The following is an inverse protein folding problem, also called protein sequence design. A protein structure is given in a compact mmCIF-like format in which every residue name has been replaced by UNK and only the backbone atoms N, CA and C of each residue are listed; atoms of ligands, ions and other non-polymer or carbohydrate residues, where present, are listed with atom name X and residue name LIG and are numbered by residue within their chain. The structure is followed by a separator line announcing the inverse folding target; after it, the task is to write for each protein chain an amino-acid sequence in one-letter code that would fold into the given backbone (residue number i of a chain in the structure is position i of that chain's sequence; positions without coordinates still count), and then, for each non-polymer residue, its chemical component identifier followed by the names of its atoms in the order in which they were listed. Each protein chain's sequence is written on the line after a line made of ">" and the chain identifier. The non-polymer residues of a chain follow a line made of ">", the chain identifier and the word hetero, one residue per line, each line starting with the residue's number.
data_IF_358232097591
#
_entry.id   IF_358232097591
#
_cell.length_a   1.000
_cell.length_b   1.000
_cell.length_c   1.000
_cell.angle_alpha   90.00
_cell.angle_beta   90.00
_cell.angle_gamma   90.00
#
_symmetry.space_group_name_H-M   'P 1'
#
loop_
_entity.id
_entity.type
_entity.pdbx_description
1 polymer ?
#
# COMPACT_ATOMS: atom_id res chain seq x y z
N UNK A 1 32.11 -32.92 6.97
CA UNK A 1 31.70 -32.14 6.68
C UNK A 1 30.48 -31.65 6.25
N UNK A 2 29.53 -30.45 7.03
CA UNK A 2 28.64 -30.14 6.64
C UNK A 2 28.72 -29.15 5.36
N UNK A 3 28.26 -30.08 4.49
CA UNK A 3 27.43 -28.80 3.07
C UNK A 3 26.98 -27.64 3.43
N UNK A 4 27.46 -26.16 3.48
CA UNK A 4 26.35 -25.46 3.96
C UNK A 4 25.02 -25.68 2.69
N UNK A 5 23.98 -25.83 3.84
CA UNK A 5 22.66 -25.75 2.80
C UNK A 5 22.27 -24.57 2.13
N UNK A 6 22.69 -24.68 0.79
CA UNK A 6 22.45 -22.81 0.58
C UNK A 6 20.98 -22.64 0.72
N UNK A 7 20.94 -21.13 1.57
CA UNK A 7 20.28 -20.25 2.09
C UNK A 7 18.94 -20.00 0.58
N UNK A 8 17.77 -20.44 1.13
CA UNK A 8 16.54 -20.54 0.31
C UNK A 8 16.23 -19.22 -0.25
N UNK A 9 16.05 -19.18 -1.50
CA UNK A 9 15.62 -17.73 -2.42
C UNK A 9 14.16 -17.21 -1.61
N UNK A 10 13.91 -16.49 -1.18
CA UNK A 10 12.24 -15.69 -1.12
C UNK A 10 11.73 -15.43 -1.85
N UNK A 11 10.62 -15.41 -1.56
CA UNK A 11 9.96 -14.96 -3.25
C UNK A 11 9.01 -13.82 -2.29
N UNK A 12 9.23 -12.38 -2.66
CA UNK A 12 8.67 -11.23 -2.15
C UNK A 12 7.11 -10.69 -3.44
N UNK A 13 6.13 -11.03 -2.75
CA UNK A 13 4.97 -10.18 -3.73
C UNK A 13 4.46 -8.97 -3.81
N UNK A 14 3.94 -8.32 -4.51
CA UNK A 14 3.17 -7.05 -4.74
C UNK A 14 2.75 -6.53 -5.42
N UNK A 15 1.72 -5.77 -5.56
CA UNK A 15 0.89 -5.24 -6.78
C UNK A 15 1.60 -3.62 -6.79
N UNK A 16 2.29 -3.65 -7.87
CA UNK A 16 3.29 -2.70 -8.37
C UNK A 16 2.32 -1.70 -9.45
N UNK A 17 0.93 -1.44 -8.54
CA UNK A 17 0.21 -0.12 -9.26
C UNK A 17 -0.44 1.08 -8.40
N UNK A 18 0.44 0.99 -7.35
CA UNK A 18 0.45 1.79 -5.87
C UNK A 18 1.26 2.80 -5.32
N UNK A 19 1.71 3.83 -6.37
CA UNK A 19 2.82 4.45 -6.02
C UNK A 19 2.59 5.93 -5.19
N UNK A 20 3.51 6.50 -4.47
CA UNK A 20 4.58 6.25 -4.31
C UNK A 20 5.28 4.61 -3.39
N UNK A 21 3.98 3.95 -2.89
CA UNK A 21 4.62 3.03 -2.79
C UNK A 21 5.42 2.12 -3.52
N UNK A 22 4.64 1.16 -4.24
CA UNK A 22 5.22 0.02 -4.71
C UNK A 22 4.60 0.34 -6.35
N UNK A 23 5.42 0.47 -7.07
CA UNK A 23 5.57 0.47 -8.75
C UNK A 23 6.05 -0.10 -9.56
N UNK A 24 5.95 0.16 -11.08
CA UNK A 24 7.04 0.41 -12.00
C UNK A 24 7.91 1.06 -12.57
N UNK A 25 8.87 0.83 -12.64
CA UNK A 25 9.28 1.74 -13.56
C UNK A 25 9.18 2.05 -14.98
N UNK A 26 9.76 2.63 -15.50
CA UNK A 26 9.05 2.66 -17.77
C UNK A 26 9.77 1.56 -17.75
N UNK A 27 11.46 1.05 -17.14
CA UNK A 27 12.01 -0.70 -17.83
C UNK A 27 11.52 -1.45 -17.11
N UNK A 28 10.22 -1.26 -16.33
CA UNK A 28 9.51 -2.34 -15.71
C UNK A 28 9.93 -3.19 -14.67
N UNK A 29 10.95 -2.56 -13.66
CA UNK A 29 12.03 -2.65 -12.34
C UNK A 29 10.56 -2.21 -11.40
N UNK A 30 9.99 -3.06 -10.57
CA UNK A 30 9.93 -2.75 -9.54
C UNK A 30 10.27 -1.99 -8.73
N UNK A 31 10.08 -0.47 -8.23
CA UNK A 31 10.22 0.50 -6.95
C UNK A 31 9.25 1.24 -5.70
N UNK A 32 9.93 2.21 -5.46
CA UNK A 32 8.80 2.53 -4.49
C UNK A 32 9.33 2.32 -2.70
N UNK A 33 8.91 3.43 -1.93
CA UNK A 33 9.17 3.02 -0.46
C UNK A 33 8.79 1.32 -0.44
N UNK A 34 7.90 0.88 -0.42
CA UNK A 34 7.79 -0.42 0.44
C UNK A 34 9.07 -1.25 -0.10
N UNK A 35 9.33 -1.40 -1.44
CA UNK A 35 10.43 -1.81 -2.24
C UNK A 35 11.47 -1.76 -1.63
N UNK A 36 12.10 -0.41 -1.54
CA UNK A 36 13.28 -0.23 -0.80
C UNK A 36 13.17 -1.13 0.70
N UNK A 37 12.34 -0.35 1.38
CA UNK A 37 12.15 -1.26 2.79
C UNK A 37 12.29 -2.49 2.57
N UNK A 38 11.57 -3.26 2.03
CA UNK A 38 11.50 -4.79 1.94
C UNK A 38 13.02 -5.23 1.45
N UNK A 39 13.75 -4.60 0.63
CA UNK A 39 14.78 -5.01 0.22
C UNK A 39 16.09 -4.35 1.46
N UNK A 40 16.04 -3.52 2.22
CA UNK A 40 17.26 -3.10 3.50
C UNK A 40 16.62 -4.10 4.55
N UNK A 41 15.31 -4.71 4.81
CA UNK A 41 14.74 -5.59 5.60
C UNK A 41 15.42 -6.48 5.29
N UNK A 42 15.48 -7.20 3.85
CA UNK A 42 16.30 -8.74 3.32
C UNK A 42 18.23 -8.29 3.71
N UNK A 43 18.23 -7.22 3.62
CA UNK A 43 19.93 -6.73 3.66
C UNK A 43 20.19 -6.92 5.23
N UNK A 44 19.62 -6.53 6.55
CA UNK A 44 19.88 -6.85 8.13
C UNK A 44 19.51 -8.20 8.33
N UNK A 45 18.69 -8.39 7.66
CA UNK A 45 17.82 -9.85 8.12
C UNK A 45 18.57 -11.05 7.33
N UNK A 46 19.62 -10.69 6.92
CA UNK A 46 20.58 -11.70 6.13
C UNK A 46 19.64 -12.65 5.14
N UNK A 47 18.68 -11.95 4.40
CA UNK A 47 17.58 -13.17 3.53
C UNK A 47 17.98 -12.84 1.89
N UNK A 48 18.26 -13.75 1.24
CA UNK A 48 18.13 -13.54 -0.40
C UNK A 48 16.52 -13.77 -0.94
N UNK A 49 16.19 -12.78 -1.43
CA UNK A 49 15.08 -12.06 -1.58
C UNK A 49 15.29 -12.00 -3.22
N UNK A 50 13.55 -12.16 -4.03
CA UNK A 50 13.52 -11.88 -5.39
C UNK A 50 11.80 -11.13 -5.09
N UNK A 51 11.57 -10.12 -6.25
CA UNK A 51 9.92 -9.28 -6.04
C UNK A 51 9.82 -9.75 -7.10
N UNK A 52 8.64 -10.40 -7.02
CA UNK A 52 7.37 -10.54 -8.15
C UNK A 52 5.97 -9.16 -8.04
N UNK A 53 6.00 -8.60 -9.19
CA UNK A 53 4.93 -7.88 -9.19
C UNK A 53 3.67 -8.88 -9.82
N UNK A 54 2.39 -8.90 -8.89
CA UNK A 54 1.57 -9.67 -8.91
C UNK A 54 0.14 -8.71 -8.74
N UNK A 55 -1.08 -9.05 -9.32
CA UNK A 55 -2.20 -8.36 -9.24
C UNK A 55 -2.55 -8.33 -7.78
N UNK A 56 -3.45 -7.26 -7.35
CA UNK A 56 -3.94 -7.06 -6.28
C UNK A 56 -4.72 -8.47 -5.55
N UNK A 57 -5.69 -8.52 -6.76
CA UNK A 57 -6.81 -9.41 -6.43
C UNK A 57 -6.06 -10.87 -6.76
N UNK A 58 -6.51 -12.02 -5.55
CA UNK A 58 -6.19 -12.60 -5.16
C UNK A 58 -4.88 -13.06 -4.46
N UNK A 59 -4.41 -11.61 -4.27
CA UNK A 59 -3.17 -11.56 -3.72
C UNK A 59 -3.01 -12.13 -2.36
N UNK A 60 -3.72 -11.99 -1.57
CA UNK A 60 -3.69 -12.87 -0.44
C UNK A 60 -4.18 -14.62 -0.47
N UNK A 61 -4.52 -15.21 -1.41
CA UNK A 61 -5.05 -16.26 -1.69
C UNK A 61 -3.78 -16.79 -2.10
N UNK A 62 -2.92 -16.27 -3.32
CA UNK A 62 -1.55 -16.67 -3.75
C UNK A 62 -0.78 -16.95 -2.21
N UNK A 63 -0.70 -15.61 -1.27
CA UNK A 63 -0.05 -16.05 -0.08
C UNK A 63 -0.24 -17.41 0.66
N UNK A 64 -1.64 -17.74 0.63
CA UNK A 64 -1.72 -18.72 1.85
C UNK A 64 -1.37 -20.06 0.70
N UNK A 65 -1.77 -20.26 -0.32
CA UNK A 65 -1.27 -21.35 -1.41
C UNK A 65 0.26 -21.50 -0.97
N UNK A 66 0.76 -20.44 -0.79
CA UNK A 66 2.53 -20.45 -0.82
C UNK A 66 3.08 -20.14 -2.42
N UNK A 67 2.10 -19.59 -2.87
CA UNK A 67 3.37 -18.71 -4.62
C UNK A 67 4.19 -17.95 -4.13
N UNK A 68 4.42 -17.39 -3.13
CA UNK A 68 5.60 -16.51 -2.56
C UNK A 68 5.66 -16.74 -0.97
N UNK A 69 6.56 -16.37 -0.43
CA UNK A 69 6.54 -16.30 1.24
C UNK A 69 6.35 -15.22 1.57
N UNK A 70 6.27 -14.14 1.59
CA UNK A 70 6.08 -12.61 2.56
C UNK A 70 5.56 -11.92 0.74
N UNK A 71 4.51 -10.87 1.44
CA UNK A 71 3.56 -10.13 0.91
C UNK A 71 4.09 -8.64 1.27
N UNK A 72 4.43 -7.88 0.53
CA UNK A 72 5.34 -6.44 0.22
C UNK A 72 4.38 -5.37 -0.80
N UNK A 73 3.09 -5.11 -0.11
CA UNK A 73 2.25 -4.05 -0.96
C UNK A 73 1.25 -3.21 -0.15
N UNK A 74 1.99 -2.55 0.37
CA UNK A 74 1.14 -1.26 1.35
C UNK A 74 0.13 -1.89 2.28
N UNK A 75 0.08 -3.40 2.26
CA UNK A 75 -0.85 -4.28 2.84
C UNK A 75 -1.09 -3.86 4.44
N UNK A 76 -2.74 -3.15 4.68
CA UNK A 76 -2.94 -2.20 6.11
C UNK A 76 -3.01 -3.84 7.10
N UNK A 77 -2.93 -3.77 8.07
CA UNK A 77 -3.06 -4.91 9.01
C UNK A 77 -4.23 -3.97 9.59
N UNK A 78 -5.84 -5.42 9.38
CA UNK A 78 -6.64 -5.27 9.89
C UNK A 78 -7.32 -6.51 10.43
N UNK A 79 -7.94 -6.62 11.63
CA UNK A 79 -8.58 -7.77 12.36
C UNK A 79 -8.96 -9.12 11.51
N UNK A 80 -9.58 -8.75 10.41
CA UNK A 80 -9.80 -9.75 9.74
C UNK A 80 -8.81 -10.75 9.10
N UNK A 81 -7.85 -9.41 8.44
CA UNK A 81 -6.45 -10.17 7.69
C UNK A 81 -5.46 -11.07 8.92
N UNK A 82 -5.64 -10.28 10.35
CA UNK A 82 -5.22 -10.99 11.06
C UNK A 82 -5.43 -12.36 11.56
N UNK A 83 -6.48 -12.90 11.14
CA UNK A 83 -7.30 -14.00 11.52
C UNK A 83 -6.75 -14.98 10.66
N UNK A 84 -5.99 -14.54 9.52
CA UNK A 84 -5.91 -15.53 8.23
C UNK A 84 -4.36 -15.46 8.01
N UNK A 85 -3.68 -14.04 8.42
CA UNK A 85 -1.84 -14.05 7.96
C UNK A 85 -1.78 -13.35 9.40
N UNK A 86 -0.17 -13.48 9.17
CA UNK A 86 1.22 -12.80 10.22
C UNK A 86 1.50 -11.53 9.97
N UNK A 87 1.10 -10.29 10.81
CA UNK A 87 1.98 -9.23 10.04
C UNK A 87 3.08 -8.67 11.23
N UNK A 88 3.94 -8.23 10.16
CA UNK A 88 5.21 -7.16 11.04
C UNK A 88 4.60 -6.42 11.48
N UNK A 89 5.56 -6.09 12.53
CA UNK A 89 5.36 -4.53 13.57
C UNK A 89 4.91 -3.27 12.21
N UNK A 90 4.19 -2.24 12.38
CA UNK A 90 3.84 -0.96 11.23
C UNK A 90 5.21 -0.74 10.59
N UNK A 91 5.55 -0.53 10.01
CA UNK A 91 6.91 -0.03 8.94
C UNK A 91 6.26 1.61 8.27
N UNK A 92 4.47 1.92 8.01
CA UNK A 92 3.93 3.45 7.87
C UNK A 92 2.94 2.93 8.47
N UNK A 93 2.41 4.67 8.55
CA UNK A 93 1.41 4.79 8.63
C UNK A 93 0.09 5.93 8.21
N UNK A 94 -0.85 5.34 7.53
CA UNK A 94 -1.35 5.76 6.51
C UNK A 94 -2.82 6.24 7.22
N UNK A 95 -3.91 7.32 6.46
CA UNK A 95 -5.15 7.75 6.76
C UNK A 95 -5.69 7.29 5.11
N UNK A 96 -6.92 7.03 5.09
CA UNK A 96 -7.89 7.28 3.91
C UNK A 96 -8.14 8.44 3.62
N UNK A 97 -7.71 8.88 2.35
CA UNK A 97 -7.60 9.96 1.59
C UNK A 97 -9.29 10.46 0.48
N UNK A 98 -9.80 11.12 0.29
CA UNK A 98 -10.90 11.65 -0.74
C UNK A 98 -9.80 12.14 -1.73
N UNK A 99 -10.04 12.02 -2.71
CA UNK A 99 -9.12 12.77 -3.82
C UNK A 99 -10.64 13.36 -4.43
N UNK A 100 -10.60 14.65 -5.02
CA UNK A 100 -11.54 15.19 -6.05
C UNK A 100 -11.47 16.19 -6.81
N UNK A 101 -11.45 16.65 -7.97
CA UNK A 101 -10.91 17.69 -9.03
C UNK A 101 -11.18 19.15 -7.28
N UNK A 102 -9.81 19.50 -8.60
CA UNK A 102 -9.23 20.87 -7.67
C UNK A 102 -9.83 22.36 -7.30
N UNK A 103 -9.39 21.80 -5.94
CA UNK A 103 -10.64 23.06 -5.38
C UNK A 103 -11.92 22.86 -4.44
N UNK A 104 -12.43 21.66 -4.79
CA UNK A 104 -13.20 20.95 -4.33
C UNK A 104 -12.83 20.45 -2.58
N UNK A 105 -13.80 20.53 -1.76
CA UNK A 105 -13.43 20.29 -0.41
C UNK A 105 -15.03 19.66 -0.05
N UNK A 106 -14.76 18.36 1.04
CA UNK A 106 -16.04 18.07 2.08
C UNK A 106 -15.28 18.32 3.35
N UNK A 107 -16.19 17.96 4.12
CA UNK A 107 -16.14 18.78 5.51
C UNK A 107 -16.32 16.50 6.26
N UNK A 108 -16.79 15.63 5.53
CA UNK A 108 -16.64 14.31 6.22
C UNK A 108 -17.25 13.46 5.06
N UNK A 109 -17.55 12.34 5.16
CA UNK A 109 -18.05 11.15 4.23
C UNK A 109 -19.33 11.38 3.79
N UNK A 110 -19.91 12.07 4.58
CA UNK A 110 -21.43 12.32 4.15
C UNK A 110 -21.98 12.92 3.03
N UNK A 111 -20.66 13.71 2.57
CA UNK A 111 -20.84 15.13 1.48
C UNK A 111 -20.73 14.10 0.33
N UNK A 112 -20.10 12.69 0.33
CA UNK A 112 -20.24 11.78 -0.98
C UNK A 112 -21.78 11.29 -1.05
N UNK A 113 -22.62 11.53 -0.55
CA UNK A 113 -23.96 11.36 -0.79
C UNK A 113 -24.49 11.32 -2.23
N UNK A 114 -24.57 10.44 -2.57
CA UNK A 114 -24.91 10.26 -4.42
C UNK A 114 -24.19 10.21 -5.43
N UNK A 115 -22.98 10.92 -4.93
CA UNK A 115 -21.49 10.71 -5.53
C UNK A 115 -21.28 9.60 -6.04
N UNK A 116 -20.30 9.26 -7.18
CA UNK A 116 -19.68 7.89 -8.07
C UNK A 116 -18.48 8.33 -7.30
N UNK A 117 -17.89 7.18 -6.32
CA UNK A 117 -16.22 7.26 -5.62
C UNK A 117 -15.51 6.19 -6.11
N UNK A 118 -14.13 6.26 -7.05
CA UNK A 118 -13.65 4.93 -7.38
C UNK A 118 -12.92 4.76 -6.20
N UNK A 119 -12.15 3.52 -6.58
CA UNK A 119 -11.53 3.03 -5.25
C UNK A 119 -10.58 1.47 -6.17
N UNK A 120 -9.61 0.81 -5.63
CA UNK A 120 -9.15 0.14 -5.60
C UNK A 120 -9.81 -1.22 -5.49
N UNK A 121 -10.71 -2.37 -6.21
CA UNK A 121 -10.71 -3.46 -5.14
C UNK A 121 -10.13 -3.86 -4.17
N UNK A 122 -11.31 -4.30 -2.74
CA UNK A 122 -10.64 -4.77 -1.95
C UNK A 122 -9.76 -4.05 -0.67
N UNK A 123 -9.27 -2.21 -0.99
CA UNK A 123 -8.71 -1.83 -0.34
C UNK A 123 -9.72 -1.44 1.11
N UNK A 124 -8.72 -0.59 1.97
CA UNK A 124 -9.82 -0.54 3.20
C UNK A 124 -10.75 0.89 2.98
N UNK A 125 -9.96 1.70 2.11
CA UNK A 125 -10.95 2.73 1.30
C UNK A 125 -12.07 2.07 0.67
N UNK A 126 -12.55 1.09 0.49
CA UNK A 126 -13.95 0.69 0.18
C UNK A 126 -14.36 -0.08 1.06
N UNK A 127 -13.63 0.07 2.21
CA UNK A 127 -14.59 -0.73 3.40
C UNK A 127 -14.88 0.72 3.93
N UNK A 128 -14.38 1.56 4.74
CA UNK A 128 -14.50 2.96 4.96
C UNK A 128 -15.77 3.77 4.49
N UNK A 129 -15.99 3.07 3.13
CA UNK A 129 -17.00 3.62 2.60
C UNK A 129 -18.23 3.03 2.96
N UNK A 130 -17.64 1.55 2.90
CA UNK A 130 -19.32 0.76 3.15
C UNK A 130 -19.32 0.99 4.43
N UNK A 131 -18.69 0.78 5.65
CA UNK A 131 -19.12 1.13 6.87
C UNK A 131 -19.71 2.26 7.19
N UNK A 132 -19.39 3.39 6.74
CA UNK A 132 -20.28 4.45 6.31
C UNK A 132 -21.41 5.07 5.87
N UNK A 133 -21.31 3.91 4.97
CA UNK A 133 -22.78 4.23 4.59
C UNK A 133 -23.48 5.16 4.54
N UNK A 134 -22.99 6.02 3.71
CA UNK A 134 -23.21 6.91 2.83
C UNK A 134 -24.41 7.34 1.73
N UNK A 135 -24.38 6.38 1.29
CA UNK A 135 -25.23 6.08 0.06
C UNK A 135 -24.26 6.68 -0.91
N UNK A 136 -22.79 6.84 -1.32
CA UNK A 136 -21.71 7.05 -1.99
C UNK A 136 -22.26 5.62 -2.87
N UNK A 137 -21.65 5.58 -4.23
CA UNK A 137 -22.31 4.79 -5.46
C UNK A 137 -20.09 4.86 -5.60
N UNK A 138 -19.97 2.81 -5.28
CA UNK A 138 -18.86 2.78 -5.22
C UNK A 138 -18.41 2.26 -6.39
N UNK A 139 -17.64 2.44 -6.68
CA UNK A 139 -17.16 2.04 -8.51
C UNK A 139 -15.27 1.43 -8.12
N UNK A 140 -15.45 -0.09 -8.20
CA UNK A 140 -14.08 -1.01 -8.00
C UNK A 140 -13.21 -1.01 -9.22
N UNK A 141 -12.15 -0.92 -8.91
CA UNK A 141 -10.91 -0.65 -10.57
C UNK A 141 -10.08 -1.85 -9.96
N UNK A 142 -9.18 -2.57 -10.59
CA UNK A 142 -8.39 -3.52 -10.50
C UNK A 142 -6.90 -2.69 -9.91
N UNK A 143 -7.25 -1.48 -10.55
CA UNK A 143 -5.68 -0.87 -10.20
C UNK A 143 -6.19 0.20 -9.67
N UNK A 144 -5.30 0.92 -8.52
CA UNK A 144 -5.90 2.75 -8.24
C UNK A 144 -5.84 3.70 -9.51
N UNK A 145 -4.71 3.50 -10.29
CA UNK A 145 -4.34 4.32 -11.43
C UNK A 145 -5.67 4.34 -12.15
N UNK A 146 -6.60 3.66 -12.48
CA UNK A 146 -7.65 3.45 -13.42
C UNK A 146 -8.94 4.32 -12.88
N UNK A 147 -8.81 4.22 -11.54
CA UNK A 147 -9.73 5.69 -10.43
C UNK A 147 -9.62 7.05 -10.78
N UNK A 148 -7.92 7.30 -11.29
CA UNK A 148 -7.92 8.82 -11.15
C UNK A 148 -7.87 8.55 -12.74
N UNK A 149 -7.99 8.03 -13.47
CA UNK A 149 -8.34 8.25 -15.23
C UNK A 149 -9.29 8.67 -15.25
N UNK A 150 -10.65 8.09 -14.47
CA UNK A 150 -11.64 7.85 -14.55
C UNK A 150 -12.17 9.33 -13.71
N UNK A 151 -11.53 9.38 -12.81
CA UNK A 151 -11.44 11.11 -11.65
C UNK A 151 -11.21 12.51 -13.13
N UNK A 152 -10.21 12.17 -13.92
CA UNK A 152 -9.85 12.79 -14.53
C UNK A 152 -11.11 12.90 -16.19
N UNK A 153 -11.54 11.69 -16.12
CA UNK A 153 -12.90 12.09 -17.46
C UNK A 153 -14.03 12.24 -17.05
N UNK A 154 -14.09 12.47 -15.78
CA UNK A 154 -15.55 12.75 -15.19
C UNK A 154 -16.38 11.45 -15.03
N UNK A 155 -15.84 10.55 -15.44
CA UNK A 155 -16.75 9.15 -14.39
C UNK A 155 -16.90 8.91 -13.69
N UNK A 156 -16.58 9.71 -12.49
CA UNK A 156 -16.47 9.42 -11.74
C UNK A 156 -16.10 10.56 -10.30
N UNK A 157 -16.62 11.17 -9.49
CA UNK A 157 -16.95 12.32 -8.62
C UNK A 157 -15.56 12.25 -7.53
N UNK A 158 -15.19 11.64 -7.30
CA UNK A 158 -14.07 11.32 -6.40
C UNK A 158 -13.15 9.97 -6.45
N UNK A 159 -12.00 9.76 -5.84
CA UNK A 159 -11.40 8.73 -5.42
C UNK A 159 -11.05 8.84 -3.89
N UNK A 160 -11.25 7.42 -3.32
CA UNK A 160 -10.39 7.22 -1.93
C UNK A 160 -9.41 5.71 -2.26
N UNK A 161 -8.45 6.47 -1.48
CA UNK A 161 -7.26 5.56 -1.59
C UNK A 161 -6.34 6.25 -0.18
N UNK A 162 -5.46 5.57 0.58
CA UNK A 162 -4.59 5.89 1.59
C UNK A 162 -3.78 7.44 0.53
N UNK A 163 -3.83 7.75 2.24
CA UNK A 163 -3.01 9.53 1.76
C UNK A 163 -1.38 9.77 1.09
N UNK A 164 -0.81 8.50 1.10
CA UNK A 164 0.77 8.76 -0.02
C UNK A 164 0.08 8.34 -1.42
N UNK A 165 -0.50 7.75 -1.70
CA UNK A 165 -1.23 7.07 -3.05
C UNK A 165 -1.61 9.00 -3.79
N UNK A 166 -2.95 9.33 -2.42
CA UNK A 166 -3.66 10.70 -2.87
C UNK A 166 -2.70 11.52 -3.13
N UNK A 167 -1.58 11.61 -2.38
CA UNK A 167 -0.65 12.47 -2.72
C UNK A 167 0.06 12.87 -3.87
N UNK A 168 0.15 11.66 -4.45
CA UNK A 168 1.29 11.35 -5.30
C UNK A 168 0.29 11.53 -7.03
N UNK A 169 -0.95 11.37 -6.80
CA UNK A 169 -1.93 11.16 -7.85
C UNK A 169 -1.93 12.97 -8.08
N UNK A 170 -2.29 13.55 -6.44
CA UNK A 170 -2.54 14.74 -6.76
C UNK A 170 -1.63 15.92 -7.44
N UNK A 171 -0.37 15.70 -6.74
CA UNK A 171 0.84 16.60 -6.88
C UNK A 171 2.02 16.13 -7.56
N UNK A 172 2.28 14.56 -7.47
CA UNK A 172 3.74 14.72 -8.58
C UNK A 172 3.61 13.66 -9.45
N UNK A 173 1.96 13.43 -10.17
CA UNK A 173 1.82 12.57 -11.15
C UNK A 173 1.74 13.37 -12.72
N UNK A 174 2.49 14.05 -13.32
CA UNK A 174 2.71 15.04 -14.13
C UNK A 174 1.47 15.08 -15.08
N UNK A 175 0.50 14.15 -15.28
CA UNK A 175 -0.78 13.77 -16.20
C UNK A 175 -1.72 14.27 -15.75
N UNK A 176 -1.89 14.69 -14.26
CA UNK A 176 -3.15 14.80 -13.35
C UNK A 176 -2.48 16.16 -13.05
N UNK A 177 -1.54 16.71 -12.94
CA UNK A 177 -0.73 18.15 -12.47
C UNK A 177 -1.85 19.08 -12.83
N UNK A 178 -2.30 19.62 -11.64
CA UNK A 178 -3.08 20.46 -11.23
C UNK A 178 -4.55 20.48 -10.87
N UNK A 179 -4.91 19.16 -11.49
CA UNK A 179 -6.90 18.59 -11.81
C UNK A 179 -6.93 18.72 -10.80
N UNK A 180 -6.35 17.66 -9.71
CA UNK A 180 -7.06 16.69 -8.43
C UNK A 180 -6.27 17.80 -7.09
N UNK A 181 -7.25 17.57 -6.32
CA UNK A 181 -6.73 17.71 -5.04
C UNK A 181 -7.64 16.94 -3.39
N UNK A 182 -6.44 16.35 -2.79
CA UNK A 182 -7.24 16.03 -1.17
C UNK A 182 -8.30 16.81 -0.79
N UNK A 183 -9.64 16.36 -0.94
CA UNK A 183 -10.60 17.23 -0.75
C UNK A 183 -11.19 16.94 0.90
N UNK A 184 -10.81 15.66 1.38
CA UNK A 184 -10.99 15.32 3.16
C UNK A 184 -9.94 14.06 3.45
N UNK A 185 -9.18 14.42 4.27
CA UNK A 185 -8.76 12.95 5.36
C UNK A 185 -9.19 12.45 6.41
N UNK A 186 -9.41 11.20 6.06
CA UNK A 186 -10.14 10.44 7.63
C UNK A 186 -9.12 10.29 8.90
N UNK A 187 -9.82 10.61 9.70
CA UNK A 187 -9.22 10.71 10.71
C UNK A 187 -8.99 9.36 11.81
N UNK A 188 -9.03 8.55 11.18
CA UNK A 188 -8.91 7.15 11.55
C UNK A 188 -7.25 6.54 10.83
N UNK A 189 -6.59 6.13 11.83
CA UNK A 189 -5.17 5.83 11.44
C UNK A 189 -5.21 4.71 10.80
N UNK A 190 -4.19 3.84 10.02
CA UNK A 190 -3.91 2.65 9.17
C UNK A 190 -2.89 2.19 9.32
N UNK A 191 -2.14 1.01 9.14
CA UNK A 191 -0.81 1.08 9.39
C UNK A 191 -0.54 -0.13 8.75
N UNK A 192 0.70 0.10 7.83
CA UNK A 192 0.93 -1.35 6.76
C UNK A 192 1.93 -1.98 7.35
N UNK A 193 1.87 -3.03 7.29
CA UNK A 193 2.79 -4.27 7.64
C UNK A 193 3.24 -5.29 6.36
N UNK A 194 4.40 -5.63 6.56
CA UNK A 194 4.53 -6.90 5.70
C UNK A 194 3.71 -8.15 5.99
N UNK A 195 2.99 -8.81 5.42
CA UNK A 195 2.53 -10.09 5.76
C UNK A 195 3.04 -11.41 5.24
N UNK A 196 2.86 -12.37 6.24
CA UNK A 196 3.39 -14.09 6.13
C UNK A 196 2.49 -14.56 6.43
N UNK A 197 2.67 -16.36 5.84
CA UNK A 197 1.33 -17.04 6.10
C UNK A 197 1.28 -17.09 7.88
N UNK A 198 0.65 -17.36 8.16
CA UNK A 198 0.54 -18.11 9.75
C UNK A 198 1.39 -19.05 10.32
N UNK A 199 2.04 -18.66 11.80
CA UNK A 199 3.10 -19.78 11.99
C UNK A 199 4.47 -19.57 11.52
N UNK A 200 4.31 -18.44 10.59
CA UNK A 200 5.59 -18.44 10.30
C UNK A 200 6.72 -17.70 11.15
N UNK A 201 6.51 -18.16 12.54
CA UNK A 201 7.32 -17.16 13.53
C UNK A 201 8.71 -16.52 13.15
N UNK A 202 9.46 -17.88 13.30
CA UNK A 202 10.84 -17.61 13.21
C UNK A 202 11.11 -15.87 12.24
N UNK A 203 10.55 -16.41 10.86
CA UNK A 203 10.64 -15.31 9.33
C UNK A 203 10.26 -13.99 10.46
N UNK A 204 8.67 -14.19 10.78
CA UNK A 204 8.33 -12.81 11.49
C UNK A 204 9.09 -11.99 12.33
N UNK A 205 9.72 -12.90 13.26
CA UNK A 205 10.95 -12.28 13.97
C UNK A 205 11.87 -11.75 13.40
N UNK A 206 12.58 -12.39 12.62
CA UNK A 206 13.71 -11.60 12.09
C UNK A 206 13.49 -10.35 11.17
N UNK A 207 12.43 -10.60 10.09
CA UNK A 207 11.32 -9.26 9.61
C UNK A 207 11.37 -8.33 10.67
N UNK A 208 11.07 -8.35 12.11
CA UNK A 208 10.31 -7.36 13.04
C UNK A 208 11.82 -6.85 13.71
N UNK A 209 12.82 -7.67 13.55
CA UNK A 209 13.79 -7.07 14.13
C UNK A 209 15.09 -6.42 13.24
N UNK A 210 14.96 -6.41 12.16
CA UNK A 210 15.03 -5.54 11.33
C UNK A 210 14.43 -4.30 10.71
N UNK A 211 13.22 -4.34 10.90
CA UNK A 211 12.00 -3.80 10.99
C UNK A 211 12.66 -2.16 11.97
N UNK A 212 13.25 -2.75 13.22
CA UNK A 212 12.90 -2.38 14.35
C UNK A 212 14.50 -1.61 14.63
N UNK A 213 15.13 -2.13 14.00
CA UNK A 213 16.61 -1.52 13.66
C UNK A 213 17.13 -0.62 12.52
N UNK A 214 15.99 -0.76 11.51
CA UNK A 214 15.40 0.67 10.18
C UNK A 214 15.11 2.03 10.92
N UNK A 215 14.54 1.64 12.05
CA UNK A 215 13.49 2.33 12.63
C UNK A 215 14.58 2.77 13.64
N UNK A 216 15.40 2.56 14.43
CA UNK A 216 16.45 2.98 15.18
C UNK A 216 17.72 3.75 14.96
N UNK A 217 17.75 3.38 13.38
CA UNK A 217 19.27 3.98 13.18
C UNK A 217 18.75 4.97 12.26
N UNK A 218 17.33 5.70 11.94
CA UNK A 218 16.91 6.86 10.74
C UNK A 218 16.89 6.33 9.86
N UNK A 219 16.95 5.08 9.17
CA UNK A 219 17.04 4.82 7.90
C UNK A 219 15.14 4.55 7.41
N UNK A 220 14.42 4.15 8.17
CA UNK A 220 13.30 4.62 7.85
C UNK A 220 12.76 6.57 7.40
N UNK A 221 13.28 7.04 8.11
CA UNK A 221 13.10 8.58 7.78
C UNK A 221 13.88 8.73 6.58
N UNK A 222 15.10 8.32 6.46
CA UNK A 222 15.84 8.66 5.14
C UNK A 222 14.57 8.05 4.06
N UNK A 223 13.75 6.89 4.16
CA UNK A 223 13.50 6.09 3.05
C UNK A 223 12.18 7.07 2.85
N UNK A 224 11.65 7.75 3.67
CA UNK A 224 10.78 8.77 3.98
C UNK A 224 10.33 10.33 2.97
N UNK A 225 11.58 10.61 3.47
CA UNK A 225 12.36 12.14 2.84
C UNK A 225 12.39 11.38 1.33
N UNK A 226 13.03 10.46 0.80
CA UNK A 226 13.67 9.97 -0.49
C UNK A 226 11.66 10.16 -1.37
N UNK A 227 11.05 9.22 -0.79
CA UNK A 227 9.79 9.00 -1.75
C UNK A 227 8.75 9.55 -1.18
N UNK A 228 8.17 10.38 0.23
CA UNK A 228 7.11 11.36 -0.02
C UNK A 228 7.71 12.36 0.37
N UNK A 229 8.70 13.17 0.46
CA UNK A 229 9.50 14.49 0.65
C UNK A 229 9.71 15.00 2.00
N UNK A 230 9.34 14.05 2.71
CA UNK A 230 8.96 14.68 4.60
C UNK A 230 9.34 13.16 5.43
N UNK A 231 9.74 13.55 6.46
CA UNK A 231 10.17 12.22 7.50
C UNK A 231 9.09 12.03 8.16
N UNK A 232 7.77 13.07 8.40
CA UNK A 232 6.93 12.82 8.90
C UNK A 232 5.06 12.29 8.14
#
# INVERSE_FOLDING_TARGET
>A
MCTPVAAKTLVVAGNCAFPPMEFLTDKKVPTGYSIDYIHEIAKRANLKITFRDVAWDGIFAGLAAGNYDILASSTTITPERQQAFDFTIPYYGAVQAVVMPKGKKINSLADLKGLTVGSQIGITGVLVLQEANVGAKIREYDDIGLAFEDLAAGRVDAVICDDPVAKYYANKRTDFAGKFGIAYQHNNPEYFGFCVRKGRTEMLNRLNKAIAEIKADGTENKLKVEWMGTAD
#
